data_IF_604359195758
#
_entry.id   IF_604359195758
#
_cell.length_a   1.000
_cell.length_b   1.000
_cell.length_c   1.000
_cell.angle_alpha   90.00
_cell.angle_beta   90.00
_cell.angle_gamma   90.00
#
_symmetry.space_group_name_H-M   'P 1'
#
loop_
_entity.id
_entity.type
_entity.pdbx_description
1 polymer ?
#
# COMPACT_ATOMS: atom_id res chain seq x y z
N UNK A 1 25.01 -7.55 9.83
CA UNK A 1 24.02 -6.73 11.14
C UNK A 1 23.08 -5.73 9.39
N UNK A 2 22.10 -6.48 9.81
CA UNK A 2 20.92 -5.49 8.58
C UNK A 2 20.40 -4.72 9.60
N UNK A 3 20.36 -3.62 9.37
CA UNK A 3 19.00 -2.93 10.21
C UNK A 3 17.84 -3.82 9.40
N UNK A 4 16.58 -4.09 9.87
CA UNK A 4 15.35 -4.75 9.67
C UNK A 4 14.80 -3.10 9.74
N UNK A 5 15.14 -2.51 8.79
CA UNK A 5 13.86 -1.39 8.30
C UNK A 5 12.69 -1.62 8.73
N UNK A 6 11.78 -1.17 10.01
CA UNK A 6 10.95 -1.75 10.71
C UNK A 6 9.67 -1.03 9.96
N UNK A 7 9.09 -1.74 9.19
CA UNK A 7 8.41 -2.13 8.37
C UNK A 7 6.81 -1.49 9.50
N UNK A 8 6.93 -0.61 10.18
CA UNK A 8 6.10 -0.35 10.84
C UNK A 8 4.90 -0.94 10.88
N UNK A 9 3.99 -1.81 10.55
CA UNK A 9 2.46 -1.97 11.02
C UNK A 9 1.80 -0.08 11.48
N UNK A 10 1.06 0.42 10.88
CA UNK A 10 0.74 1.73 11.50
C UNK A 10 0.13 1.03 12.55
N UNK A 11 1.10 1.93 13.99
CA UNK A 11 0.88 1.32 15.42
C UNK A 11 -0.57 1.47 15.71
N UNK A 12 -1.39 0.46 15.80
CA UNK A 12 -2.63 0.14 16.47
C UNK A 12 -3.29 0.86 17.34
N UNK A 13 -3.82 1.81 17.83
CA UNK A 13 -4.39 3.06 18.75
C UNK A 13 -5.02 1.73 20.44
N UNK A 14 -4.36 1.59 20.80
CA UNK A 14 -4.59 0.60 21.74
C UNK A 14 -6.18 1.25 22.43
N UNK A 15 -6.53 0.86 23.54
CA UNK A 15 -7.97 1.09 24.26
C UNK A 15 -7.26 2.79 25.20
N UNK A 16 -6.09 2.85 25.93
CA UNK A 16 -5.01 3.99 26.00
C UNK A 16 -5.08 4.65 25.31
N UNK A 17 -4.41 4.68 23.91
CA UNK A 17 -3.87 5.53 22.85
C UNK A 17 -5.46 5.96 22.33
N UNK A 18 -6.84 5.35 22.04
CA UNK A 18 -8.09 6.43 22.48
C UNK A 18 -8.37 7.03 23.44
N UNK A 19 -8.54 6.60 24.40
CA UNK A 19 -8.61 7.25 25.60
C UNK A 19 -7.98 8.60 25.65
N UNK A 20 -6.56 8.78 25.55
CA UNK A 20 -6.04 9.84 25.41
C UNK A 20 -6.25 10.93 24.68
N UNK A 21 -6.57 10.45 23.17
CA UNK A 21 -7.02 11.09 22.17
C UNK A 21 -8.55 12.11 22.22
N UNK A 22 -9.46 10.82 23.00
CA UNK A 22 -10.66 11.71 23.26
C UNK A 22 -10.41 12.94 24.60
N UNK A 23 -9.73 11.95 25.64
CA UNK A 23 -9.52 13.32 26.30
C UNK A 23 -9.07 14.75 25.91
N UNK A 24 -7.83 14.83 25.05
CA UNK A 24 -7.24 15.52 23.96
C UNK A 24 -8.13 16.91 23.84
N UNK A 25 -9.05 15.98 22.72
CA UNK A 25 -10.36 16.59 22.26
C UNK A 25 -10.96 17.08 22.89
N UNK A 26 -11.48 16.45 24.21
CA UNK A 26 -13.00 17.44 25.29
C UNK A 26 -11.93 18.20 26.09
N UNK A 27 -10.46 17.99 25.95
CA UNK A 27 -9.92 19.68 27.19
C UNK A 27 -9.69 20.35 25.83
N UNK A 28 -9.77 20.40 24.55
CA UNK A 28 -9.90 21.34 23.69
C UNK A 28 -11.11 22.17 23.36
N UNK A 29 -12.12 21.23 23.34
CA UNK A 29 -13.50 22.12 23.38
C UNK A 29 -13.91 22.79 24.31
N UNK A 30 -13.19 22.01 25.25
CA UNK A 30 -13.34 22.77 26.92
C UNK A 30 -12.70 24.18 27.07
N UNK A 31 -11.60 24.15 26.46
CA UNK A 31 -10.55 25.57 26.12
C UNK A 31 -10.89 26.19 25.56
N UNK A 32 -11.90 26.06 24.43
CA UNK A 32 -12.73 26.89 23.14
C UNK A 32 -13.43 27.41 24.09
N UNK A 33 -14.18 27.59 24.92
CA UNK A 33 -15.07 27.93 25.27
C UNK A 33 -14.45 29.03 26.38
N UNK A 34 -13.41 29.49 26.62
CA UNK A 34 -12.65 30.53 27.09
C UNK A 34 -12.32 31.48 26.12
N UNK A 35 -12.48 31.62 24.79
CA UNK A 35 -12.02 32.22 23.50
C UNK A 35 -12.91 33.73 23.62
N UNK A 36 -12.16 34.37 23.61
CA UNK A 36 -13.32 35.51 23.09
C UNK A 36 -14.05 35.95 22.38
N UNK A 37 -15.25 36.65 22.43
CA UNK A 37 -16.02 36.82 21.53
C UNK A 37 -15.25 37.63 20.18
N UNK A 38 -14.34 37.96 20.58
CA UNK A 38 -13.60 38.96 19.05
C UNK A 38 -12.85 38.06 18.16
N UNK A 39 -12.70 36.31 19.02
CA UNK A 39 -12.18 35.38 18.15
C UNK A 39 -13.08 34.10 18.13
N UNK A 40 -14.32 34.62 17.75
CA UNK A 40 -15.39 33.63 17.44
C UNK A 40 -15.28 32.81 16.60
N UNK A 41 -14.76 33.01 15.32
CA UNK A 41 -14.20 32.14 14.25
C UNK A 41 -13.42 31.19 14.63
N UNK A 42 -11.98 31.48 15.87
CA UNK A 42 -10.91 30.11 16.34
C UNK A 42 -12.06 29.20 16.96
N UNK A 43 -13.15 29.71 17.52
CA UNK A 43 -14.05 28.97 19.00
C UNK A 43 -14.58 27.90 17.55
N UNK A 44 -14.74 28.71 16.92
CA UNK A 44 -16.01 27.55 15.75
C UNK A 44 -14.77 26.62 14.65
N UNK A 45 -13.63 26.97 14.88
CA UNK A 45 -12.69 26.04 14.34
C UNK A 45 -12.72 24.57 15.01
N UNK A 46 -13.01 24.54 16.12
CA UNK A 46 -12.51 23.28 16.98
C UNK A 46 -13.63 22.24 16.30
N UNK A 47 -14.71 22.09 16.23
CA UNK A 47 -15.65 21.42 15.90
C UNK A 47 -14.93 20.41 14.62
N UNK A 48 -14.77 21.04 13.97
CA UNK A 48 -14.41 20.80 12.65
C UNK A 48 -12.99 19.97 12.64
N UNK A 49 -11.85 20.76 13.44
CA UNK A 49 -10.64 20.50 13.63
C UNK A 49 -11.01 19.10 14.31
N UNK A 50 -11.78 18.70 15.40
CA UNK A 50 -11.97 17.78 15.96
C UNK A 50 -12.08 16.57 14.82
N UNK A 51 -13.13 16.74 14.50
CA UNK A 51 -13.94 15.57 13.15
C UNK A 51 -12.68 15.49 12.04
N UNK A 52 -11.85 16.53 12.12
CA UNK A 52 -10.72 15.91 10.73
C UNK A 52 -9.95 15.22 11.50
N UNK A 53 -9.26 15.63 13.17
CA UNK A 53 -8.21 14.30 13.52
C UNK A 53 -9.13 13.12 13.87
N UNK A 54 -10.32 12.63 14.29
CA UNK A 54 -10.94 11.50 14.74
C UNK A 54 -10.86 10.89 13.23
N UNK A 55 -11.57 11.47 12.13
CA UNK A 55 -11.49 10.81 11.24
C UNK A 55 -10.35 9.66 10.76
N UNK A 56 -9.47 10.80 11.12
CA UNK A 56 -8.18 10.10 10.70
C UNK A 56 -7.01 8.92 11.56
N UNK A 57 -7.87 9.45 12.70
CA UNK A 57 -7.12 8.80 13.62
C UNK A 57 -7.66 7.22 13.70
N UNK A 58 -9.48 7.60 13.41
CA UNK A 58 -10.15 6.12 13.14
C UNK A 58 -9.41 5.47 11.70
N UNK A 59 -9.57 6.20 10.53
CA UNK A 59 -9.04 5.51 9.18
C UNK A 59 -7.75 4.79 9.34
N UNK A 60 -6.92 4.78 10.56
CA UNK A 60 -5.72 4.44 10.41
C UNK A 60 -5.86 3.09 11.37
N UNK A 61 -6.88 3.15 11.61
CA UNK A 61 -7.60 1.62 12.71
C UNK A 61 -8.51 0.92 11.53
N UNK A 62 -8.45 1.26 10.27
CA UNK A 62 -10.00 0.53 9.56
C UNK A 62 -9.62 -0.76 9.24
N UNK A 63 -8.29 -1.13 9.46
CA UNK A 63 -8.02 -2.92 9.01
C UNK A 63 -8.54 -3.89 10.03
N UNK A 64 -9.23 -3.15 11.12
CA UNK A 64 -9.43 -3.90 12.34
C UNK A 64 -11.13 -3.94 12.22
N UNK A 65 -11.50 -3.19 11.28
CA UNK A 65 -13.16 -2.98 10.61
C UNK A 65 -13.08 -4.47 10.00
N UNK A 66 -14.25 -5.30 9.81
CA UNK A 66 -14.71 -6.52 8.79
C UNK A 66 -14.51 -5.40 7.77
N UNK A 67 -13.89 -7.00 6.52
CA UNK A 67 -13.54 -6.89 5.29
C UNK A 67 -14.93 -5.52 4.23
N UNK A 68 -15.92 -6.43 4.82
CA UNK A 68 -17.43 -5.63 3.90
C UNK A 68 -17.49 -4.51 4.57
N UNK A 69 -17.30 -4.45 5.55
CA UNK A 69 -18.05 -2.37 5.93
C UNK A 69 -16.79 -1.56 5.63
N UNK A 70 -15.55 -1.78 5.64
CA UNK A 70 -14.88 -1.08 5.31
C UNK A 70 -14.94 0.31 4.18
N UNK A 71 -15.55 0.10 2.68
CA UNK A 71 -15.86 0.81 1.81
C UNK A 71 -17.07 1.57 2.11
N UNK A 72 -18.08 1.27 3.13
CA UNK A 72 -18.64 2.22 3.74
C UNK A 72 -18.52 3.04 4.62
N UNK A 73 -17.35 2.72 5.62
CA UNK A 73 -16.94 3.54 6.83
C UNK A 73 -15.56 4.85 5.94
N UNK A 74 -15.33 4.09 5.00
CA UNK A 74 -14.31 5.31 3.64
C UNK A 74 -15.24 6.09 3.53
N UNK A 75 -16.62 5.82 3.02
CA UNK A 75 -17.37 6.52 2.20
C UNK A 75 -18.11 7.62 3.63
N UNK A 76 -18.34 7.54 4.54
CA UNK A 76 -18.97 8.25 5.54
C UNK A 76 -17.31 9.41 6.42
N UNK A 77 -15.83 8.37 6.13
CA UNK A 77 -15.01 8.69 6.05
C UNK A 77 -15.11 10.86 5.39
N UNK A 78 -15.01 10.15 4.53
CA UNK A 78 -14.42 11.11 3.27
C UNK A 78 -15.70 11.92 2.87
N UNK A 79 -17.17 11.84 3.12
CA UNK A 79 -18.29 13.28 3.53
C UNK A 79 -17.73 13.47 4.88
N UNK A 80 -17.48 13.45 5.69
CA UNK A 80 -17.13 13.76 7.03
C UNK A 80 -16.11 15.19 7.05
N UNK A 81 -14.80 14.31 6.51
CA UNK A 81 -13.64 15.49 6.34
C UNK A 81 -13.98 16.02 4.88
N UNK A 82 -14.70 15.92 4.15
CA UNK A 82 -15.64 16.95 3.24
C UNK A 82 -15.92 18.28 3.54
N UNK A 83 -16.94 17.66 4.55
CA UNK A 83 -17.70 18.20 5.03
C UNK A 83 -17.05 19.74 6.42
N UNK A 84 -16.05 19.24 7.17
CA UNK A 84 -15.32 19.89 7.99
C UNK A 84 -14.04 20.39 7.51
N UNK A 85 -13.82 20.49 6.10
CA UNK A 85 -12.41 20.85 5.54
C UNK A 85 -13.41 22.14 4.83
N UNK A 86 -14.44 21.81 4.47
CA UNK A 86 -15.34 22.88 3.61
C UNK A 86 -15.93 24.53 4.61
N UNK A 87 -16.80 23.62 5.70
CA UNK A 87 -16.40 24.61 7.07
C UNK A 87 -15.37 25.26 6.87
N UNK A 88 -14.27 24.90 7.75
CA UNK A 88 -13.34 25.59 8.11
C UNK A 88 -12.62 26.56 6.68
N UNK A 89 -12.92 26.02 5.60
CA UNK A 89 -12.81 27.14 4.02
C UNK A 89 -13.60 28.29 4.41
N UNK A 90 -14.71 28.16 4.51
CA UNK A 90 -15.71 29.03 5.22
C UNK A 90 -15.44 30.05 6.18
N UNK A 91 -15.16 29.42 7.20
CA UNK A 91 -15.17 30.39 7.77
C UNK A 91 -13.72 31.26 8.07
N UNK A 92 -13.04 31.01 7.77
CA UNK A 92 -11.10 31.85 6.90
C UNK A 92 -11.31 31.79 5.63
N UNK A 93 -12.28 32.54 4.66
CA UNK A 93 -12.40 33.04 3.75
C UNK A 93 -11.91 34.11 3.56
N UNK A 94 -11.74 34.57 4.34
CA UNK A 94 -11.40 36.86 4.31
C UNK A 94 -10.33 37.04 5.05
N UNK A 95 -9.59 35.59 5.74
CA UNK A 95 -8.55 35.66 6.76
C UNK A 95 -7.52 34.78 6.28
N UNK A 96 -5.91 34.83 6.70
CA UNK A 96 -5.33 33.75 6.63
C UNK A 96 -5.61 32.48 7.77
N UNK A 97 -5.89 31.42 6.93
CA UNK A 97 -6.39 30.06 8.19
C UNK A 97 -4.71 29.78 8.49
N UNK A 98 -4.77 29.50 9.90
CA UNK A 98 -4.08 28.65 11.01
C UNK A 98 -3.33 27.67 9.89
N UNK A 99 -1.90 27.45 9.94
CA UNK A 99 -1.26 26.32 9.26
C UNK A 99 -1.68 25.04 9.70
N UNK A 100 -2.23 25.33 11.32
CA UNK A 100 -2.40 23.54 12.31
C UNK A 100 -3.86 23.04 11.65
N UNK A 101 -4.23 24.00 10.85
CA UNK A 101 -5.90 23.74 10.41
C UNK A 101 -6.16 23.38 8.61
N UNK A 102 -4.29 23.53 8.01
CA UNK A 102 -3.94 23.20 6.69
C UNK A 102 -3.33 21.79 7.08
N UNK A 103 -2.82 21.61 7.99
CA UNK A 103 -2.12 20.20 8.55
C UNK A 103 -3.08 19.30 8.76
N UNK A 104 -4.34 19.94 9.75
CA UNK A 104 -5.38 18.84 10.18
C UNK A 104 -5.65 18.24 8.43
N UNK A 105 -6.38 19.28 7.90
CA UNK A 105 -7.12 18.75 6.53
C UNK A 105 -5.90 17.86 5.69
N UNK A 106 -4.62 17.87 5.51
CA UNK A 106 -3.44 17.30 4.37
C UNK A 106 -3.74 15.75 5.50
N UNK A 107 -3.56 15.87 6.99
CA UNK A 107 -3.45 14.52 7.73
C UNK A 107 -4.74 13.68 7.41
N UNK A 108 -6.03 14.28 7.33
CA UNK A 108 -7.14 13.91 7.23
C UNK A 108 -7.03 12.83 5.82
N UNK A 109 -6.34 13.79 4.87
CA UNK A 109 -6.84 13.08 3.45
C UNK A 109 -5.84 12.40 3.25
N UNK A 110 -4.41 12.17 3.74
CA UNK A 110 -3.90 11.06 3.69
C UNK A 110 -3.88 9.94 3.92
N UNK A 111 -4.48 10.45 5.40
CA UNK A 111 -5.52 9.03 5.66
C UNK A 111 -6.49 8.63 5.03
N UNK A 112 -7.41 9.20 4.68
CA UNK A 112 -8.35 8.58 3.41
C UNK A 112 -7.63 8.15 2.48
N UNK A 113 -6.67 8.48 1.97
CA UNK A 113 -5.86 7.56 0.65
C UNK A 113 -5.20 6.46 1.31
N UNK A 114 -4.86 6.36 1.90
CA UNK A 114 -3.83 5.11 3.14
C UNK A 114 -5.47 4.24 3.23
N UNK A 115 -6.06 4.45 3.69
CA UNK A 115 -7.49 3.49 3.92
C UNK A 115 -8.11 2.71 2.70
N UNK A 116 -7.47 2.78 1.64
CA UNK A 116 -7.69 2.66 0.33
C UNK A 116 -7.14 0.69 0.67
N UNK A 117 -6.01 1.11 1.08
CA UNK A 117 -5.19 -0.40 1.51
C UNK A 117 -5.42 -0.67 2.66
N UNK A 118 -6.33 -0.88 3.44
CA UNK A 118 -6.55 -1.25 4.97
C UNK A 118 -6.80 -3.11 4.93
N UNK A 119 -5.97 -3.07 5.55
CA UNK A 119 -6.15 -4.72 5.11
C UNK A 119 -5.27 -5.18 4.33
N UNK A 120 -4.10 -4.43 3.79
CA UNK A 120 -3.11 -5.02 2.70
C UNK A 120 -1.97 -6.13 3.27
N UNK A 121 -1.90 -6.83 2.48
CA UNK A 121 -1.83 -8.01 2.58
C UNK A 121 -0.51 -8.48 0.82
N UNK A 122 0.51 -8.89 1.57
CA UNK A 122 1.61 -9.20 -0.44
C UNK A 122 1.91 -10.63 0.02
N UNK A 123 2.01 -11.14 -1.09
CA UNK A 123 2.67 -12.09 -1.58
C UNK A 123 4.39 -11.92 -2.22
N UNK A 124 5.20 -12.13 -1.24
CA UNK A 124 6.94 -12.24 -1.17
C UNK A 124 7.51 -13.19 -1.35
N UNK A 125 8.65 -13.00 -2.65
CA UNK A 125 9.75 -14.40 -3.07
C UNK A 125 10.27 -14.24 -1.90
N UNK A 126 10.32 -15.71 -0.98
CA UNK A 126 11.55 -16.24 0.51
C UNK A 126 12.63 -16.59 -0.43
N UNK A 127 13.85 -16.49 0.23
CA UNK A 127 14.79 -16.70 0.35
C UNK A 127 14.68 -18.50 0.26
N UNK A 128 15.30 -19.41 -0.75
CA UNK A 128 15.21 -20.34 -0.24
C UNK A 128 16.49 -21.08 -1.08
N UNK A 129 17.72 -20.27 -0.38
CA UNK A 129 19.11 -21.00 -0.76
C UNK A 129 19.16 -21.01 -2.23
N UNK A 130 18.26 -20.43 -3.29
CA UNK A 130 18.64 -20.22 -4.45
C UNK A 130 19.23 -18.64 -4.75
N UNK A 131 20.73 -18.64 -5.78
CA UNK A 131 20.96 -17.75 -6.56
C UNK A 131 20.61 -17.05 -7.55
N UNK A 132 19.26 -17.54 -7.68
CA UNK A 132 18.53 -16.85 -8.67
C UNK A 132 17.53 -16.61 -8.62
N UNK A 133 16.81 -15.43 -9.44
CA UNK A 133 15.45 -14.79 -9.66
C UNK A 133 14.48 -15.75 -10.13
N UNK A 134 13.44 -15.85 -9.74
CA UNK A 134 12.37 -16.49 -9.92
C UNK A 134 11.44 -16.12 -10.72
N UNK A 135 11.18 -17.14 -11.30
CA UNK A 135 10.10 -16.57 -12.47
C UNK A 135 9.15 -16.37 -11.94
N UNK A 136 8.13 -15.40 -11.98
CA UNK A 136 6.33 -15.15 -11.59
C UNK A 136 5.66 -15.86 -12.21
N UNK A 137 5.01 -16.75 -11.28
CA UNK A 137 4.08 -17.87 -11.93
C UNK A 137 2.98 -17.03 -12.68
N UNK A 138 2.00 -17.78 -13.25
CA UNK A 138 0.77 -17.31 -13.89
C UNK A 138 -0.33 -17.34 -12.11
N UNK A 139 -0.48 -16.40 -11.35
CA UNK A 139 -1.40 -16.01 -10.66
C UNK A 139 -3.31 -16.09 -10.67
N UNK A 140 -3.47 -17.17 -10.07
CA UNK A 140 -4.85 -17.17 -9.99
C UNK A 140 -5.59 -15.82 -9.46
N UNK A 141 -5.67 -14.73 -10.13
CA UNK A 141 -5.77 -13.20 -9.42
C UNK A 141 -7.58 -13.23 -9.09
N UNK A 142 -8.57 -13.94 -9.64
CA UNK A 142 -9.56 -13.91 -9.06
C UNK A 142 -10.49 -12.50 -9.71
N UNK A 143 -9.58 -12.14 -11.23
CA UNK A 143 -10.11 -11.05 -11.63
C UNK A 143 -9.84 -11.01 -13.37
N UNK A 144 -11.12 -10.94 -13.33
CA UNK A 144 -11.79 -10.44 -15.66
C UNK A 144 -11.59 -9.21 -15.43
N UNK A 145 -10.86 -8.81 -16.73
CA UNK A 145 -11.14 -7.78 -17.03
C UNK A 145 -12.49 -7.32 -17.28
N UNK A 146 -12.96 -7.62 -18.40
CA UNK A 146 -14.33 -7.94 -18.75
C UNK A 146 -15.67 -8.49 -18.30
N UNK A 147 -15.51 -8.81 -16.78
CA UNK A 147 -16.25 -9.27 -16.12
C UNK A 147 -16.13 -8.35 -14.84
N UNK A 148 -16.96 -7.18 -14.53
CA UNK A 148 -16.93 -6.52 -13.34
C UNK A 148 -17.72 -7.14 -12.27
N UNK A 149 -18.04 -7.80 -12.19
CA UNK A 149 -18.62 -8.58 -11.10
C UNK A 149 -17.49 -9.52 -10.05
N UNK A 150 -16.59 -9.04 -10.95
CA UNK A 150 -14.54 -9.84 -10.62
C UNK A 150 -14.24 -9.13 -9.88
N UNK A 151 -14.44 -7.15 -9.82
CA UNK A 151 -13.82 -6.25 -9.61
C UNK A 151 -14.27 -5.86 -8.73
N UNK A 152 -13.48 -6.08 -7.50
CA UNK A 152 -13.27 -6.11 -6.17
C UNK A 152 -11.92 -5.69 -5.27
N UNK A 153 -12.14 -4.57 -4.35
CA UNK A 153 -10.84 -4.33 -3.62
C UNK A 153 -10.18 -3.71 -4.71
N UNK A 154 -8.59 -3.66 -3.97
CA UNK A 154 -7.07 -3.05 -4.42
C UNK A 154 -6.20 -4.20 -4.91
N UNK A 155 -5.74 -4.90 -6.05
CA UNK A 155 -4.48 -5.66 -6.28
C UNK A 155 -3.36 -4.69 -7.57
N UNK A 156 -2.22 -5.30 -7.55
CA UNK A 156 -1.17 -4.82 -7.93
C UNK A 156 -0.61 -6.36 -7.89
N UNK A 157 0.10 -6.92 -9.13
CA UNK A 157 0.84 -7.71 -9.20
C UNK A 157 1.84 -7.33 -10.75
N UNK A 158 2.90 -8.36 -10.29
CA UNK A 158 4.03 -8.58 -11.70
C UNK A 158 3.20 -9.32 -12.76
N UNK A 159 3.64 -8.93 -14.05
CA UNK A 159 2.91 -9.96 -14.66
C UNK A 159 3.67 -10.76 -15.12
N UNK A 160 3.04 -12.21 -15.26
CA UNK A 160 3.65 -13.55 -15.29
C UNK A 160 4.72 -13.44 -16.01
N UNK A 161 5.55 -14.83 -15.59
CA UNK A 161 6.94 -14.39 -16.64
C UNK A 161 8.13 -13.40 -16.51
N UNK A 162 7.20 -12.53 -15.02
CA UNK A 162 8.49 -11.18 -14.80
C UNK A 162 9.59 -12.24 -13.90
N UNK A 163 11.12 -11.38 -13.83
CA UNK A 163 11.73 -12.34 -12.71
C UNK A 163 11.93 -11.34 -11.21
N UNK A 164 11.65 -11.98 -10.51
CA UNK A 164 11.12 -11.47 -8.98
C UNK A 164 12.51 -11.64 -8.23
N UNK A 165 13.15 -10.82 -7.85
CA UNK A 165 14.24 -11.33 -6.62
C UNK A 165 13.87 -11.51 -5.61
N UNK A 166 14.62 -12.84 -4.88
CA UNK A 166 14.16 -13.15 -3.28
C UNK A 166 14.07 -11.93 -2.34
N UNK A 167 12.97 -11.73 -1.83
CA UNK A 167 12.97 -10.57 -0.88
C UNK A 167 12.01 -9.86 -1.27
N UNK A 168 11.29 -9.95 -2.37
CA UNK A 168 10.35 -8.80 -3.44
C UNK A 168 9.28 -8.90 -3.35
N UNK A 169 8.08 -8.04 -3.00
CA UNK A 169 6.87 -8.51 -3.49
C UNK A 169 6.58 -9.02 -4.51
N UNK A 170 6.04 -9.48 -5.07
CA UNK A 170 5.00 -10.20 -6.24
C UNK A 170 3.58 -9.47 -6.98
N UNK A 171 3.18 -9.32 -5.52
CA UNK A 171 1.64 -8.86 -5.64
C UNK A 171 1.51 -8.44 -4.17
N UNK A 172 0.33 -7.60 -4.34
CA UNK A 172 -0.17 -7.05 -3.42
C UNK A 172 -1.51 -7.14 -3.06
N UNK A 173 -2.58 -6.79 -2.36
CA UNK A 173 -4.02 -6.99 -2.36
C UNK A 173 -4.70 -6.69 -1.08
N UNK A 174 -5.83 -5.77 -1.07
CA UNK A 174 -6.75 -5.73 -0.06
C UNK A 174 -8.43 -5.90 -0.49
N UNK A 175 -9.24 -6.45 0.48
CA UNK A 175 -10.50 -6.56 0.07
C UNK A 175 -11.12 -7.54 -1.10
N UNK A 176 -9.94 -8.80 -0.96
CA UNK A 176 -10.54 -9.37 -1.91
C UNK A 176 -9.79 -10.87 -1.77
N UNK A 177 -9.96 -11.49 -2.36
CA UNK A 177 -9.56 -13.16 -1.88
C UNK A 177 -8.03 -12.80 -2.43
N UNK A 178 -7.37 -13.84 -1.77
CA UNK A 178 -5.73 -13.72 -1.80
C UNK A 178 -5.47 -14.76 -3.41
N UNK A 179 -4.27 -14.04 -4.34
CA UNK A 179 -4.71 -14.66 -5.20
C UNK A 179 -3.88 -16.19 -4.93
N UNK A 180 -4.16 -17.29 -6.01
CA UNK A 180 -3.99 -18.27 -5.38
C UNK A 180 -2.53 -18.51 -6.53
N UNK A 181 -2.05 -19.78 -6.57
CA UNK A 181 -1.03 -20.09 -7.34
C UNK A 181 -1.03 -21.68 -7.59
N UNK A 182 -1.39 -22.20 -8.31
CA UNK A 182 -1.18 -23.39 -8.83
C UNK A 182 0.16 -23.79 -8.94
N UNK A 183 0.89 -23.99 -8.14
CA UNK A 183 2.37 -24.43 -8.02
C UNK A 183 2.67 -25.32 -9.14
N UNK A 184 3.05 -25.27 -10.61
CA UNK A 184 3.19 -26.73 -11.47
C UNK A 184 4.07 -27.78 -10.77
N UNK A 185 2.97 -28.96 -11.02
CA UNK A 185 3.95 -30.22 -10.78
C UNK A 185 5.33 -30.23 -10.67
N UNK A 186 5.81 -29.75 -11.93
CA UNK A 186 7.27 -30.11 -12.01
C UNK A 186 7.99 -28.57 -11.01
N UNK A 187 7.63 -27.55 -10.56
CA UNK A 187 7.76 -26.87 -9.68
C UNK A 187 7.51 -27.39 -8.10
N UNK A 188 6.93 -28.16 -8.04
CA UNK A 188 6.76 -29.00 -6.95
C UNK A 188 7.93 -30.19 -6.66
N UNK A 189 7.95 -30.76 -8.10
CA UNK A 189 9.11 -31.65 -8.52
C UNK A 189 10.53 -31.09 -8.07
N UNK A 190 10.62 -30.28 -8.81
CA UNK A 190 12.08 -29.22 -8.23
C UNK A 190 12.51 -29.03 -6.86
N UNK A 191 11.41 -28.62 -6.20
CA UNK A 191 11.41 -28.76 -4.87
C UNK A 191 11.55 -29.84 -4.25
N UNK A 192 11.35 -30.72 -4.42
CA UNK A 192 11.36 -32.32 -4.03
C UNK A 192 12.51 -33.12 -4.71
N UNK A 193 12.98 -32.46 -5.83
CA UNK A 193 14.67 -33.70 -5.98
C UNK A 193 15.82 -32.71 -5.65
N UNK A 194 15.38 -31.00 -5.13
CA UNK A 194 16.21 -30.55 -4.72
C UNK A 194 16.49 -30.23 -2.73
N UNK A 195 17.18 -31.71 -2.64
CA UNK A 195 17.28 -32.29 -1.14
C UNK A 195 16.59 -32.93 -0.53
N UNK A 196 17.27 -33.90 0.45
CA UNK A 196 17.45 -34.24 1.42
C UNK A 196 17.69 -32.89 2.64
N UNK A 197 16.96 -31.77 2.20
CA UNK A 197 17.09 -30.47 2.75
C UNK A 197 16.67 -29.43 2.22
N UNK A 198 14.94 -29.69 2.97
CA UNK A 198 13.89 -28.50 2.18
C UNK A 198 14.57 -27.53 1.96
N UNK A 199 14.96 -26.32 1.13
CA UNK A 199 14.56 -24.90 1.13
C UNK A 199 13.98 -24.61 -0.11
N UNK A 200 12.78 -25.07 0.27
CA UNK A 200 11.92 -24.31 -1.39
C UNK A 200 11.62 -23.10 -1.61
N UNK A 201 11.47 -22.58 -2.73
CA UNK A 201 11.34 -21.33 -2.87
C UNK A 201 10.10 -21.07 -2.77
N UNK A 202 9.81 -20.28 -1.72
CA UNK A 202 8.15 -20.56 -1.09
C UNK A 202 8.05 -19.14 -1.48
N UNK A 203 6.89 -19.06 -1.91
CA UNK A 203 6.03 -18.01 -1.80
C UNK A 203 5.34 -17.52 -0.48
N UNK A 204 5.78 -16.24 0.19
CA UNK A 204 4.91 -16.57 1.54
C UNK A 204 3.83 -15.04 1.40
N UNK A 205 2.62 -15.55 1.85
CA UNK A 205 2.16 -14.41 2.58
C UNK A 205 2.35 -13.71 3.66
N UNK A 206 2.22 -12.31 3.58
CA UNK A 206 2.40 -11.70 5.02
C UNK A 206 1.83 -10.41 4.96
N UNK A 207 1.19 -9.54 6.07
CA UNK A 207 0.38 -8.39 6.23
C UNK A 207 1.68 -7.11 5.79
N UNK A 208 1.31 -6.13 5.21
CA UNK A 208 1.74 -4.88 4.53
C UNK A 208 1.31 -3.97 5.28
N UNK A 209 2.24 -2.98 6.07
CA UNK A 209 1.93 -1.58 6.44
C UNK A 209 1.02 -0.56 5.53
N UNK A 210 1.96 -0.74 4.02
CA UNK A 210 1.83 -0.04 2.93
C UNK A 210 1.91 -0.51 1.70
N UNK A 211 1.44 -0.40 0.69
CA UNK A 211 1.58 -0.62 -1.03
C UNK A 211 2.95 -0.27 -0.94
N UNK A 212 3.78 -1.11 -1.67
CA UNK A 212 5.21 -1.35 -2.55
C UNK A 212 5.22 -1.27 -3.53
N UNK A 213 6.23 -0.11 -4.51
CA UNK A 213 6.57 -0.75 -5.66
C UNK A 213 7.96 -1.18 -6.08
N UNK A 214 8.14 -2.15 -6.43
CA UNK A 214 9.62 -2.69 -7.00
C UNK A 214 9.84 -2.30 -8.30
N UNK A 215 10.90 -1.62 -8.12
CA UNK A 215 11.47 -1.22 -9.75
C UNK A 215 12.83 -1.63 -10.00
N UNK A 216 13.05 -1.96 -11.24
CA UNK A 216 14.39 -2.24 -11.79
C UNK A 216 15.10 -0.98 -12.28
N UNK A 217 16.38 -0.59 -12.10
CA UNK A 217 16.93 0.63 -12.27
C UNK A 217 17.91 0.27 -13.34
N UNK A 218 18.19 0.83 -14.40
CA UNK A 218 18.80 0.44 -16.24
C UNK A 218 20.10 1.58 -16.04
N UNK A 219 20.82 1.06 -16.42
CA UNK A 219 22.42 1.75 -16.95
C UNK A 219 22.08 2.40 -18.00
N UNK A 220 22.83 2.84 -18.76
CA UNK A 220 22.77 3.64 -19.78
C UNK A 220 22.26 2.97 -21.06
N UNK A 221 22.90 1.55 -21.03
CA UNK A 221 22.45 0.67 -21.99
C UNK A 221 21.31 -0.55 -22.15
N UNK A 222 20.62 0.13 -20.89
CA UNK A 222 19.19 -0.45 -20.77
C UNK A 222 19.05 -2.27 -20.05
N UNK A 223 20.26 -2.21 -19.15
CA UNK A 223 20.52 -3.86 -18.49
C UNK A 223 19.85 -2.98 -17.30
N UNK A 224 19.73 -4.08 -16.52
CA UNK A 224 18.99 -3.62 -14.65
C UNK A 224 20.34 -3.66 -14.14
N UNK A 225 20.49 -3.13 -13.25
CA UNK A 225 21.63 -2.87 -12.35
C UNK A 225 21.14 -3.39 -10.69
N UNK A 226 19.53 -3.14 -10.14
CA UNK A 226 19.53 -3.10 -8.93
C UNK A 226 17.82 -3.04 -9.21
N UNK A 227 17.31 -3.79 -7.58
CA UNK A 227 15.84 -3.29 -7.44
C UNK A 227 15.83 -2.75 -6.24
N UNK A 228 14.75 -1.98 -6.49
CA UNK A 228 14.35 -0.84 -5.62
C UNK A 228 13.00 -1.37 -5.27
N UNK A 229 13.27 -1.31 -3.99
CA UNK A 229 11.23 -1.39 -3.39
C UNK A 229 11.05 -0.19 -2.37
N UNK A 230 10.09 0.92 -2.68
CA UNK A 230 9.51 1.94 -2.49
C UNK A 230 8.36 1.99 -2.12
N UNK A 231 7.85 2.48 -1.12
CA UNK A 231 6.31 3.09 -0.54
C UNK A 231 5.79 3.22 -2.32
N UNK A 232 4.65 2.82 -2.62
CA UNK A 232 4.24 3.57 -3.98
C UNK A 232 3.72 4.88 -3.82
N UNK A 233 3.42 6.15 -2.70
CA UNK A 233 3.74 7.55 -3.01
C UNK A 233 5.01 7.90 -2.71
N UNK A 234 5.99 6.74 -3.11
CA UNK A 234 7.35 7.60 -2.79
C UNK A 234 7.61 8.23 -4.23
N UNK A 235 8.60 9.06 -4.57
CA UNK A 235 8.90 9.39 -5.82
C UNK A 235 10.26 8.07 -6.03
N UNK A 236 9.68 8.08 -7.69
CA UNK A 236 10.12 6.76 -8.58
C UNK A 236 11.67 7.33 -8.98
N UNK A 237 12.84 6.29 -8.30
CA UNK A 237 13.75 6.34 -8.99
C UNK A 237 13.91 6.62 -10.40
N UNK A 238 15.04 7.58 -10.85
CA UNK A 238 15.22 7.72 -12.04
C UNK A 238 15.70 6.27 -13.11
N UNK A 239 15.36 6.43 -14.51
CA UNK A 239 15.62 5.69 -15.12
C UNK A 239 15.64 4.08 -14.54
N UNK A 240 13.98 4.10 -14.02
CA UNK A 240 13.42 2.32 -13.50
C UNK A 240 12.52 1.92 -14.04
N UNK A 241 11.89 0.52 -14.46
CA UNK A 241 10.75 0.59 -14.53
C UNK A 241 9.50 -0.41 -13.49
N UNK A 242 8.92 0.28 -13.83
CA UNK A 242 7.82 -0.42 -12.08
C UNK A 242 7.93 -2.00 -12.69
N UNK A 243 7.79 -2.43 -11.56
CA UNK A 243 7.49 -4.07 -11.94
C UNK A 243 5.71 -4.85 -11.20
N UNK A 244 5.76 -3.93 -10.22
CA UNK A 244 4.61 -4.35 -10.20
C UNK A 244 3.12 -3.48 -10.98
N UNK A 245 2.40 -4.14 -11.32
CA UNK A 245 1.04 -3.63 -12.39
C UNK A 245 0.00 -3.56 -11.49
N UNK A 246 -0.38 -2.30 -11.17
CA UNK A 246 -1.96 -1.81 -10.78
C UNK A 246 -2.76 -2.42 -11.74
N UNK A 247 -3.89 -3.43 -11.44
CA UNK A 247 -4.96 -3.63 -12.14
C UNK A 247 -6.36 -3.68 -11.38
N UNK A 248 -6.22 -3.31 -10.38
CA UNK A 248 -7.88 -2.91 -9.73
C UNK A 248 -7.15 -2.17 -8.33
N UNK A 249 -8.12 -0.65 -8.73
CA UNK A 249 -7.92 0.40 -7.43
C UNK A 249 -9.37 0.41 -7.01
N UNK A 250 -9.75 -0.18 -5.68
CA UNK A 250 -11.27 -0.04 -5.28
C UNK A 250 -12.23 -0.30 -6.29
N UNK A 251 -12.25 -1.72 -6.78
CA UNK A 251 -13.04 -2.09 -7.56
C UNK A 251 -12.88 -1.33 -9.33
N UNK A 252 -12.64 -0.36 -9.27
CA UNK A 252 -11.64 0.42 -10.85
C UNK A 252 -11.07 -0.70 -11.27
N UNK A 253 -10.87 -1.31 -12.50
CA UNK A 253 -9.90 -1.98 -13.35
C UNK A 253 -9.63 -0.55 -14.23
N UNK A 254 -8.10 -0.76 -13.74
CA UNK A 254 -7.15 0.49 -14.26
C UNK A 254 -5.85 0.15 -15.09
N UNK A 255 -5.58 -1.52 -15.01
CA UNK A 255 -4.25 -1.74 -15.82
C UNK A 255 -4.67 -3.07 -16.49
N UNK A 256 -3.33 -3.86 -16.99
CA UNK A 256 -3.49 -5.35 -17.68
C UNK A 256 -1.97 -5.59 -18.18
N UNK A 257 -1.87 -7.03 -18.03
CA UNK A 257 -0.33 -7.27 -18.54
C UNK A 257 -0.26 -6.88 -20.39
N UNK A 258 0.65 -6.57 -20.76
CA UNK A 258 0.92 -5.83 -22.28
C UNK A 258 1.36 -7.08 -22.84
N UNK A 259 2.33 -8.58 -22.41
CA UNK A 259 2.73 -9.04 -22.79
C UNK A 259 2.72 -10.67 -22.16
N UNK A 260 3.26 -11.45 -23.10
CA UNK A 260 2.63 -13.18 -22.63
C UNK A 260 3.80 -13.38 -21.54
N UNK A 261 3.66 -14.29 -20.90
CA UNK A 261 4.26 -14.79 -19.68
C UNK A 261 6.47 -14.79 -20.32
N UNK A 262 6.44 -15.92 -21.61
CA UNK A 262 7.27 -16.22 -22.71
C UNK A 262 7.60 -14.95 -22.90
N UNK A 263 7.59 -13.49 -23.22
CA UNK A 263 7.63 -12.83 -23.90
C UNK A 263 8.85 -11.62 -22.58
N UNK A 264 7.84 -11.45 -21.46
CA UNK A 264 8.34 -11.35 -20.46
C UNK A 264 9.65 -11.83 -20.24
N UNK A 265 9.31 -13.02 -19.60
CA UNK A 265 10.55 -13.88 -19.19
C UNK A 265 11.93 -13.28 -20.31
N UNK A 266 11.73 -13.67 -21.55
CA UNK A 266 13.03 -13.68 -22.16
C UNK A 266 13.32 -11.84 -22.34
N UNK A 267 12.55 -10.99 -22.38
CA UNK A 267 12.77 -9.72 -22.20
C UNK A 267 13.78 -9.30 -21.21
N UNK A 268 13.25 -9.76 -19.74
CA UNK A 268 13.96 -9.53 -18.68
C UNK A 268 15.26 -10.18 -18.57
N UNK A 269 15.55 -11.28 -18.95
CA UNK A 269 16.64 -12.23 -19.45
C UNK A 269 17.64 -11.89 -19.45
N UNK A 270 17.25 -10.98 -21.15
CA UNK A 270 18.05 -10.41 -21.90
C UNK A 270 18.69 -8.70 -20.64
N UNK A 271 17.69 -8.25 -20.55
CA UNK A 271 18.06 -6.96 -19.22
C UNK A 271 18.47 -7.49 -18.45
N UNK A 272 18.78 -8.98 -17.71
CA UNK A 272 19.56 -9.20 -16.69
C UNK A 272 21.36 -9.27 -17.19
N UNK A 273 21.53 -9.63 -18.32
CA UNK A 273 22.51 -9.72 -19.10
C UNK A 273 23.59 -10.56 -18.00
N UNK A 274 22.81 -11.85 -18.02
CA UNK A 274 23.53 -13.00 -18.10
C UNK A 274 23.77 -12.74 -16.03
N UNK A 275 23.38 -12.33 -15.37
CA UNK A 275 22.89 -11.86 -14.17
C UNK A 275 22.24 -12.99 -13.58
N UNK A 276 22.38 -13.68 -12.01
CA UNK A 276 21.01 -14.83 -12.23
C UNK A 276 19.98 -14.39 -10.72
N UNK A 277 20.87 -12.98 -9.86
CA UNK A 277 20.07 -11.48 -9.06
C UNK A 277 20.39 -10.51 -9.61
N UNK A 278 19.62 -9.79 -8.92
CA UNK A 278 20.02 -8.22 -8.95
C UNK A 278 20.53 -7.88 -7.25
N UNK A 279 21.55 -7.17 -6.60
CA UNK A 279 21.08 -6.42 -5.70
C UNK A 279 19.81 -5.52 -5.17
N UNK A 280 19.18 -5.91 -4.21
CA UNK A 280 18.10 -5.52 -3.54
C UNK A 280 18.03 -4.06 -2.45
N UNK A 281 17.81 -2.74 -3.06
CA UNK A 281 17.90 -1.63 -1.82
C UNK A 281 16.22 -1.38 -1.57
N UNK A 282 15.85 -1.54 -0.23
CA UNK A 282 14.62 -1.44 0.25
C UNK A 282 14.68 -0.11 1.09
N UNK A 283 13.90 1.22 0.70
CA UNK A 283 13.49 2.76 1.16
C UNK A 283 12.63 2.60 1.58
#
# INVERSE_FOLDING_TARGET
MHDEADDQVPATLDALGWTALVAGWVELARASRSVPPSHAQLRESIAPLITLEANAAALGQLAQVIAAQRPHARALAELSIRNATQTLRELWAHQTCPSEFLDACTTAQVALRMALYAGLEELVVIHSNCNDAVVVPDLGLDFDRDDASTHRGTLACMAPGSLAMPGEPIAWWCERNAPTFALPQSFVAQLATARGDTAATTLQRRPAAHPRQVYRTLDSHGFFLEAVIVPVHAPSPPRALPMLIPLLLDGAAIGRFLHSAEDSTRMQRIALNGANILPIRVE
#
